data_IF_319917650299
#
_entry.id   IF_319917650299
#
_cell.length_a   1.000
_cell.length_b   1.000
_cell.length_c   1.000
_cell.angle_alpha   90.00
_cell.angle_beta   90.00
_cell.angle_gamma   90.00
#
_symmetry.space_group_name_H-M   'P 1'
#
loop_
_entity.id
_entity.type
_entity.pdbx_description
1 polymer ?
#
# COMPACT_ATOMS: atom_id res chain seq x y z
N UNK A 1 -12.65 8.06 -15.68
CA UNK A 1 -11.81 8.75 -14.07
C UNK A 1 -10.65 8.15 -14.13
N UNK A 2 -9.64 8.80 -13.96
CA UNK A 2 -8.27 8.17 -13.47
C UNK A 2 -8.40 8.02 -12.44
N UNK A 3 -6.87 7.32 -11.41
CA UNK A 3 -6.96 7.24 -10.10
C UNK A 3 -5.66 7.27 -9.47
N UNK A 4 -4.87 7.88 -9.00
CA UNK A 4 -3.39 8.17 -9.21
C UNK A 4 -2.69 7.60 -7.70
N UNK A 5 -3.61 7.06 -7.08
CA UNK A 5 -3.29 6.96 -5.54
C UNK A 5 -4.12 5.80 -5.03
N UNK A 6 -3.75 4.67 -4.55
CA UNK A 6 -4.52 4.00 -3.51
C UNK A 6 -3.72 3.44 -2.14
N UNK A 7 -4.81 3.95 -1.11
CA UNK A 7 -4.49 3.81 0.28
C UNK A 7 -5.07 2.44 0.81
N UNK A 8 -4.70 1.40 1.74
CA UNK A 8 -4.97 0.22 2.16
C UNK A 8 -4.93 0.06 3.50
N UNK A 9 -5.31 -0.99 3.93
CA UNK A 9 -4.58 -1.50 5.28
C UNK A 9 -3.48 -2.28 5.20
N UNK A 10 -3.32 -3.14 4.36
CA UNK A 10 -2.82 -4.35 4.02
C UNK A 10 -3.04 -4.36 2.37
N UNK A 11 -2.32 -4.72 1.88
CA UNK A 11 -2.15 -5.59 0.17
C UNK A 11 -0.43 -6.19 0.12
N UNK A 12 -0.95 -7.38 -0.71
CA UNK A 12 0.16 -8.66 -0.96
C UNK A 12 0.51 -7.84 -1.86
N UNK A 13 2.45 -7.97 -1.84
CA UNK A 13 3.39 -8.11 -3.19
C UNK A 13 2.77 -7.99 -4.26
N UNK A 14 2.38 -9.11 -4.94
CA UNK A 14 1.79 -9.24 -6.12
C UNK A 14 0.65 -8.19 -6.75
N UNK A 15 0.36 -7.32 -6.07
CA UNK A 15 -1.19 -6.22 -5.98
C UNK A 15 -0.39 -5.13 -6.11
N UNK A 16 0.50 -4.90 -4.97
CA UNK A 16 1.30 -3.52 -5.02
C UNK A 16 1.83 -3.56 -6.47
N UNK A 17 2.94 -4.41 -6.99
CA UNK A 17 3.23 -4.66 -8.01
C UNK A 17 2.54 -4.33 -9.30
N UNK A 18 1.14 -4.62 -9.12
CA UNK A 18 0.35 -4.90 -9.75
C UNK A 18 -0.01 -2.93 -10.29
N UNK A 19 -0.72 -2.70 -9.33
CA UNK A 19 -0.90 -0.82 -9.21
C UNK A 19 -0.31 0.30 -9.52
N UNK A 20 1.58 -0.68 -9.19
CA UNK A 20 2.67 -0.05 -9.69
C UNK A 20 3.37 0.35 -11.05
N UNK A 21 2.63 -0.76 -11.88
CA UNK A 21 2.65 -1.31 -13.18
C UNK A 21 1.59 -0.18 -14.24
N UNK A 22 0.60 0.39 -13.08
CA UNK A 22 -0.25 1.10 -13.53
C UNK A 22 -0.48 2.50 -13.59
N UNK A 23 1.25 2.88 -12.47
CA UNK A 23 1.45 4.07 -12.22
C UNK A 23 0.30 4.71 -11.66
N UNK A 24 -0.27 4.06 -10.20
CA UNK A 24 -0.92 4.08 -9.23
C UNK A 24 0.34 3.97 -8.00
N UNK A 25 0.42 4.89 -7.34
CA UNK A 25 1.15 5.16 -5.77
C UNK A 25 0.06 4.01 -5.02
N UNK A 26 0.60 3.32 -4.49
CA UNK A 26 0.38 2.70 -3.14
C UNK A 26 0.58 2.88 -2.33
N UNK A 27 -0.17 3.09 -1.19
CA UNK A 27 -0.02 3.41 0.57
C UNK A 27 -0.67 2.36 1.38
N UNK A 28 0.13 1.77 1.65
CA UNK A 28 -0.08 0.79 3.00
C UNK A 28 0.28 0.56 4.25
N UNK A 29 -0.42 -0.30 5.22
CA UNK A 29 0.08 -0.03 7.06
C UNK A 29 -0.67 1.18 7.42
N UNK A 30 -2.14 1.53 7.35
CA UNK A 30 -2.78 2.72 7.90
C UNK A 30 -4.24 1.71 7.98
N UNK A 31 -4.42 2.24 9.11
CA UNK A 31 -6.23 1.95 9.44
C UNK A 31 -6.83 3.24 10.28
N UNK A 32 -8.03 3.28 9.82
CA UNK A 32 -8.52 3.96 11.37
C UNK A 32 -10.31 5.30 10.17
N UNK A 33 -10.47 5.80 10.73
CA UNK A 33 -11.50 6.57 9.60
C UNK A 33 -10.90 7.18 8.55
N UNK A 34 -11.22 6.75 7.64
CA UNK A 34 -11.29 7.48 6.09
C UNK A 34 -11.06 9.23 6.13
N UNK A 35 -10.95 9.58 7.05
CA UNK A 35 -10.66 11.64 7.06
C UNK A 35 -9.75 11.63 7.53
N UNK A 36 -9.38 10.87 8.52
CA UNK A 36 -7.89 10.82 9.04
C UNK A 36 -6.72 10.39 8.44
N UNK A 37 -7.27 9.27 7.36
CA UNK A 37 -6.18 8.55 6.79
C UNK A 37 -5.40 9.74 5.76
N UNK A 38 -6.87 10.44 4.96
CA UNK A 38 -7.00 10.73 3.75
C UNK A 38 -5.86 12.27 4.20
N UNK A 39 -6.03 13.04 5.72
CA UNK A 39 -5.39 14.37 6.24
C UNK A 39 -4.16 13.97 6.14
N UNK A 40 -3.81 12.58 6.63
CA UNK A 40 -2.28 12.30 7.11
C UNK A 40 -1.90 12.08 5.61
N UNK A 41 -2.42 11.51 4.18
CA UNK A 41 -2.07 11.36 3.23
C UNK A 41 -1.29 12.66 2.85
N UNK A 42 -2.47 13.97 2.62
CA UNK A 42 -2.40 14.95 2.04
C UNK A 42 -1.29 16.10 2.90
N UNK A 43 -1.09 15.66 4.05
CA UNK A 43 -0.41 15.95 4.99
C UNK A 43 1.51 15.63 4.83
N UNK A 44 1.15 14.36 4.08
CA UNK A 44 2.55 13.44 4.20
C UNK A 44 2.89 12.93 4.77
N UNK A 45 2.35 12.46 5.93
CA UNK A 45 2.70 11.96 7.36
C UNK A 45 2.42 10.58 6.46
N UNK A 46 1.75 10.07 5.70
CA UNK A 46 1.67 8.55 5.54
C UNK A 46 2.11 8.05 4.13
N UNK A 47 2.90 7.59 3.48
CA UNK A 47 3.25 7.29 1.90
C UNK A 47 3.81 6.04 1.91
N UNK A 48 4.41 5.37 0.80
CA UNK A 48 4.81 4.40 0.71
C UNK A 48 3.59 2.63 1.16
N UNK A 49 4.72 1.56 0.25
CA UNK A 49 3.59 0.69 1.15
C UNK A 49 4.52 -0.23 1.76
N UNK A 50 3.91 -0.33 2.79
CA UNK A 50 4.77 -1.27 4.10
C UNK A 50 4.05 -3.18 3.39
N UNK A 51 5.06 -3.05 2.66
CA UNK A 51 4.89 -4.72 2.58
C UNK A 51 5.37 -5.14 3.39
N UNK A 52 4.74 -6.37 3.84
CA UNK A 52 5.31 -7.29 4.91
C UNK A 52 6.21 -8.34 4.12
N UNK A 53 7.41 -8.25 4.34
CA UNK A 53 7.94 -8.98 3.67
C UNK A 53 8.56 -10.07 5.10
N UNK A 54 7.17 -11.02 4.56
CA UNK A 54 7.12 -12.91 5.05
C UNK A 54 8.44 -12.76 3.92
N UNK A 55 9.50 -13.04 4.23
CA UNK A 55 10.47 -14.03 3.46
C UNK A 55 10.01 -15.42 3.59
N UNK A 56 9.60 -15.68 2.44
CA UNK A 56 9.14 -17.12 2.07
C UNK A 56 10.09 -17.65 1.72
N UNK A 57 10.97 -18.22 3.33
CA UNK A 57 11.29 -19.76 3.19
C UNK A 57 10.43 -20.73 3.05
N UNK A 58 10.62 -20.82 1.79
CA UNK A 58 9.67 -22.16 1.23
C UNK A 58 11.68 -23.15 1.23
N UNK A 59 11.31 -23.91 2.92
CA UNK A 59 12.16 -24.88 3.30
C UNK A 59 11.50 -25.75 2.76
N UNK A 60 11.61 -26.10 1.95
CA UNK A 60 11.27 -27.39 1.19
C UNK A 60 12.30 -28.21 0.98
N UNK A 61 12.81 -28.97 1.72
CA UNK A 61 13.54 -30.48 1.51
C UNK A 61 13.07 -31.20 2.84
#
# INVERSE_FOLDING_TARGET
MEVNVMIAGGMGPKAIDMFNDFDIDVVTGVGGRVGNVLQAYLNGEISGAAGCNHGHDHGGN
#
